data_IF_479337133624
#
_entry.id   IF_479337133624
#
_cell.length_a   1.000
_cell.length_b   1.000
_cell.length_c   1.000
_cell.angle_alpha   90.00
_cell.angle_beta   90.00
_cell.angle_gamma   90.00
#
_symmetry.space_group_name_H-M   'P 1'
#
loop_
_entity.id
_entity.type
_entity.pdbx_description
1 polymer ?
#
# COMPACT_ATOMS: atom_id res chain seq x y z
N UNK A 1 -4.67 23.81 -2.36
CA UNK A 1 -5.10 22.99 -3.01
C UNK A 1 -6.87 23.44 -2.50
N UNK A 2 -7.43 23.04 -1.26
CA UNK A 2 -8.94 23.50 -0.54
C UNK A 2 -9.55 25.11 -1.34
N UNK A 3 -8.64 25.78 -1.02
CA UNK A 3 -9.50 26.78 -1.28
C UNK A 3 -9.06 27.24 -3.08
N UNK A 4 -8.47 26.31 -3.42
CA UNK A 4 -8.29 26.37 -5.10
C UNK A 4 -9.73 25.65 -5.80
N UNK A 5 -9.82 24.43 -5.06
CA UNK A 5 -10.84 23.98 -5.58
C UNK A 5 -12.35 24.21 -5.40
N UNK A 6 -12.53 24.33 -4.05
CA UNK A 6 -13.72 26.10 -3.87
C UNK A 6 -14.14 26.82 -4.57
N UNK A 7 -13.08 27.76 -5.22
CA UNK A 7 -12.86 28.73 -6.32
C UNK A 7 -13.83 28.06 -7.67
N UNK A 8 -13.49 26.85 -7.99
CA UNK A 8 -14.30 26.51 -9.55
C UNK A 8 -15.41 25.37 -8.65
N UNK A 9 -16.10 25.17 -7.51
CA UNK A 9 -17.31 24.44 -7.00
C UNK A 9 -18.09 25.26 -7.64
N UNK A 10 -19.76 24.71 -7.75
CA UNK A 10 -20.70 25.21 -8.06
C UNK A 10 -21.51 24.93 -6.46
N UNK A 11 -22.32 25.58 -6.32
CA UNK A 11 -23.32 26.31 -5.10
C UNK A 11 -23.93 24.47 -4.71
N UNK A 12 -24.41 24.02 -6.41
CA UNK A 12 -25.26 22.58 -6.25
C UNK A 12 -24.80 22.29 -7.31
N UNK A 13 -25.30 20.67 -7.50
CA UNK A 13 -24.41 19.90 -8.73
C UNK A 13 -25.55 20.28 -9.99
N UNK A 14 -26.87 20.72 -10.38
CA UNK A 14 -27.47 21.15 -11.18
C UNK A 14 -26.95 21.97 -12.23
N UNK A 15 -26.31 22.84 -11.62
CA UNK A 15 -25.55 23.83 -12.44
C UNK A 15 -24.55 23.60 -13.60
N UNK A 16 -24.22 22.29 -13.05
CA UNK A 16 -22.95 21.92 -13.94
C UNK A 16 -23.68 20.06 -14.63
N UNK A 17 -24.88 19.93 -14.66
CA UNK A 17 -25.69 19.14 -14.67
C UNK A 17 -26.19 18.66 -16.17
N UNK A 18 -26.58 20.00 -17.14
CA UNK A 18 -26.57 19.76 -18.13
C UNK A 18 -25.34 19.55 -19.44
N UNK A 19 -24.88 21.15 -19.04
CA UNK A 19 -23.49 21.39 -19.52
C UNK A 19 -21.93 21.59 -19.26
N UNK A 20 -20.91 21.51 -19.49
CA UNK A 20 -19.97 21.64 -18.61
C UNK A 20 -19.30 22.98 -18.67
N UNK A 21 -19.19 23.54 -17.36
CA UNK A 21 -18.60 25.09 -17.76
C UNK A 21 -17.39 24.89 -18.06
N UNK A 22 -16.38 25.03 -19.42
CA UNK A 22 -15.51 24.86 -19.73
C UNK A 22 -14.40 25.94 -19.18
N UNK A 23 -14.94 26.92 -18.68
CA UNK A 23 -14.04 27.48 -17.97
C UNK A 23 -13.46 27.35 -16.70
N UNK A 24 -14.37 27.01 -15.58
CA UNK A 24 -13.83 26.07 -14.59
C UNK A 24 -13.42 24.71 -14.44
N UNK A 25 -13.76 23.97 -15.67
CA UNK A 25 -12.72 22.80 -16.32
C UNK A 25 -11.39 23.42 -16.28
N UNK A 26 -11.30 24.28 -17.27
CA UNK A 26 -10.06 24.91 -17.70
C UNK A 26 -9.35 25.19 -16.36
N UNK A 27 -10.10 25.86 -15.36
CA UNK A 27 -9.26 26.69 -13.76
C UNK A 27 -8.92 25.54 -13.05
N UNK A 28 -10.03 24.22 -13.04
CA UNK A 28 -10.19 23.28 -12.36
C UNK A 28 -8.30 22.67 -12.58
N UNK A 29 -8.15 22.27 -14.20
CA UNK A 29 -6.59 21.52 -14.55
C UNK A 29 -5.26 22.31 -13.86
N UNK A 30 -5.45 23.84 -14.59
CA UNK A 30 -4.88 24.50 -13.92
C UNK A 30 -4.35 24.42 -12.75
N UNK A 31 -5.51 24.67 -11.31
CA UNK A 31 -5.01 24.38 -10.43
C UNK A 31 -4.45 23.01 -9.14
N UNK A 32 -4.93 21.68 -10.45
CA UNK A 32 -3.88 20.65 -10.17
C UNK A 32 -2.90 20.20 -10.82
N UNK A 33 -2.67 20.59 -11.90
CA UNK A 33 -1.12 21.06 -12.92
C UNK A 33 0.21 21.79 -11.35
N UNK A 34 -0.48 23.15 -10.88
CA UNK A 34 -0.15 23.88 -10.73
C UNK A 34 0.38 23.23 -8.82
N UNK A 35 -0.25 22.34 -8.73
CA UNK A 35 -0.28 21.81 -7.08
C UNK A 35 0.87 20.67 -7.36
N UNK A 36 0.86 19.53 -8.38
CA UNK A 36 1.39 18.68 -8.35
C UNK A 36 3.07 19.18 -8.97
N UNK A 37 3.19 20.37 -10.13
CA UNK A 37 4.29 20.78 -10.65
C UNK A 37 5.05 21.61 -9.34
N UNK A 38 4.47 22.00 -7.93
CA UNK A 38 5.33 22.58 -6.67
C UNK A 38 6.00 21.50 -6.63
N UNK A 39 7.82 22.56 -7.46
CA UNK A 39 9.07 21.84 -7.08
C UNK A 39 8.93 21.48 -5.12
N UNK A 40 8.49 22.06 -4.39
CA UNK A 40 8.20 21.78 -2.85
C UNK A 40 7.70 20.39 -2.49
N UNK A 41 6.33 20.00 -3.57
CA UNK A 41 5.69 18.96 -3.38
C UNK A 41 6.59 17.85 -4.09
N UNK A 42 7.61 17.62 -5.15
CA UNK A 42 8.16 16.89 -5.80
C UNK A 42 9.38 16.53 -5.07
N UNK A 43 9.58 17.54 -4.26
CA UNK A 43 11.20 17.52 -3.51
C UNK A 43 10.40 16.65 -2.26
N UNK A 44 9.33 16.93 -1.60
CA UNK A 44 8.77 16.28 -0.42
C UNK A 44 8.63 14.08 -1.27
N UNK A 45 8.03 14.55 -1.88
CA UNK A 45 8.00 12.89 -2.90
C UNK A 45 9.64 12.57 -2.95
N UNK A 46 9.90 13.22 -3.56
CA UNK A 46 11.96 12.69 -3.89
C UNK A 46 12.24 12.03 -2.21
N UNK A 47 12.21 13.44 -1.29
CA UNK A 47 12.90 12.75 0.02
C UNK A 47 12.28 12.03 0.42
N UNK A 48 10.90 11.28 0.39
CA UNK A 48 9.89 10.37 0.61
C UNK A 48 10.29 8.84 0.37
N UNK A 49 10.84 9.04 -1.21
CA UNK A 49 11.42 8.11 -1.64
C UNK A 49 13.05 7.88 -1.34
N UNK A 50 13.61 8.68 -1.62
CA UNK A 50 15.14 8.60 -1.29
C UNK A 50 15.58 8.44 0.26
N UNK A 51 14.54 8.78 1.23
CA UNK A 51 14.45 8.44 2.37
C UNK A 51 14.16 6.74 2.87
N UNK A 52 13.29 6.29 1.55
CA UNK A 52 12.86 5.36 1.37
C UNK A 52 14.01 4.24 0.11
N UNK A 53 15.29 5.07 0.23
CA UNK A 53 16.52 4.25 -0.54
C UNK A 53 16.09 2.84 0.26
N UNK A 54 16.26 2.25 -0.92
CA UNK A 54 15.96 0.16 -0.93
C UNK A 54 17.21 -0.21 0.15
N UNK A 55 16.56 0.27 1.92
CA UNK A 55 17.60 -0.52 2.90
C UNK A 55 17.17 -1.83 2.60
N UNK A 56 18.33 -2.34 1.73
CA UNK A 56 18.56 -3.73 2.11
C UNK A 56 18.26 -4.52 3.24
N UNK A 57 17.23 -5.13 3.36
CA UNK A 57 16.95 -5.69 4.55
C UNK A 57 18.20 -6.48 4.79
N UNK A 58 18.65 -6.32 6.32
CA UNK A 58 19.78 -6.90 7.09
C UNK A 58 19.52 -8.24 7.06
N UNK A 59 20.28 -8.94 7.01
CA UNK A 59 20.34 -10.65 7.25
C UNK A 59 19.62 -10.64 8.48
N UNK A 60 18.82 -10.41 9.39
CA UNK A 60 18.68 -10.41 10.56
C UNK A 60 17.18 -10.59 10.50
N UNK A 61 16.85 -8.93 9.50
CA UNK A 61 15.75 -9.12 9.42
C UNK A 61 14.81 -10.27 8.61
N UNK A 62 15.64 -10.73 7.09
CA UNK A 62 15.43 -11.44 6.57
C UNK A 62 15.51 -12.96 7.14
N UNK A 63 16.21 -13.18 7.92
CA UNK A 63 16.03 -14.50 8.39
C UNK A 63 14.59 -14.73 9.59
N UNK A 64 14.53 -13.17 10.16
CA UNK A 64 13.24 -13.61 11.28
C UNK A 64 11.93 -13.55 10.54
N UNK A 65 12.44 -12.81 9.24
CA UNK A 65 11.18 -13.26 8.17
C UNK A 65 10.71 -14.44 7.83
N UNK A 66 12.02 -15.27 7.33
CA UNK A 66 11.81 -16.31 7.32
C UNK A 66 11.17 -17.79 8.16
N UNK A 67 11.56 -17.29 9.51
CA UNK A 67 11.14 -18.14 10.22
C UNK A 67 9.45 -17.28 10.35
N UNK A 68 9.28 -16.74 10.38
CA UNK A 68 7.84 -15.90 10.98
C UNK A 68 6.82 -16.74 9.74
N UNK A 69 7.52 -16.46 8.27
CA UNK A 69 6.99 -17.25 7.57
C UNK A 69 6.30 -18.99 7.31
N UNK A 70 7.76 -19.49 7.52
CA UNK A 70 7.57 -20.60 8.16
C UNK A 70 6.29 -21.48 9.10
N UNK A 71 6.39 -20.65 9.95
CA UNK A 71 5.59 -20.17 10.77
C UNK A 71 3.96 -20.05 11.30
N UNK A 72 4.11 -19.49 10.09
CA UNK A 72 3.02 -18.97 9.56
C UNK A 72 2.30 -20.29 8.79
N UNK A 73 2.45 -20.61 7.70
CA UNK A 73 2.44 -22.09 7.07
C UNK A 73 2.42 -23.36 8.21
N UNK A 74 3.39 -23.38 9.01
CA UNK A 74 3.46 -24.38 10.23
C UNK A 74 1.82 -24.45 11.12
N UNK A 75 1.46 -23.31 10.95
CA UNK A 75 0.19 -23.21 11.82
C UNK A 75 -1.17 -23.29 11.24
N UNK A 76 -0.68 -22.56 10.17
CA UNK A 76 -2.10 -22.46 9.71
C UNK A 76 -2.48 -23.27 7.90
N UNK A 77 -1.32 -23.90 7.44
CA UNK A 77 -1.28 -24.57 6.03
C UNK A 77 -2.14 -25.27 5.66
N UNK A 78 -2.22 -26.17 6.90
CA UNK A 78 -3.45 -27.13 7.29
C UNK A 78 -5.08 -26.75 6.63
N UNK A 79 -5.21 -25.92 7.19
CA UNK A 79 -6.97 -24.98 7.05
C UNK A 79 -6.23 -23.91 5.42
N UNK A 80 -5.59 -23.77 5.47
CA UNK A 80 -5.44 -22.83 4.47
C UNK A 80 -3.91 -22.66 3.20
N UNK A 81 -4.55 -22.87 1.96
CA UNK A 81 -3.86 -22.78 0.86
C UNK A 81 -2.89 -21.42 0.26
N UNK A 82 -1.79 -21.44 1.27
CA UNK A 82 -0.91 -20.23 1.39
C UNK A 82 -0.03 -19.99 -0.12
N UNK A 83 -0.03 -18.56 -0.69
CA UNK A 83 0.66 -17.55 -1.94
C UNK A 83 1.29 -16.71 -1.36
N UNK A 84 3.05 -16.18 -2.16
CA UNK A 84 3.56 -15.52 -1.35
C UNK A 84 2.91 -13.98 -1.01
N UNK A 85 1.85 -13.93 -2.25
CA UNK A 85 1.40 -12.43 -2.06
C UNK A 85 0.35 -12.49 -0.54
N UNK A 86 -0.53 -13.42 -0.93
CA UNK A 86 -1.53 -13.76 0.48
C UNK A 86 -0.74 -13.55 1.86
N UNK A 87 0.36 -14.59 2.22
CA UNK A 87 1.46 -14.18 3.21
C UNK A 87 2.05 -12.65 3.03
N UNK A 88 2.41 -11.92 2.18
CA UNK A 88 3.15 -10.73 2.50
C UNK A 88 2.10 -9.77 3.00
N UNK A 89 0.56 -10.10 1.94
CA UNK A 89 -0.62 -9.19 2.88
C UNK A 89 -0.72 -9.46 4.79
N UNK A 90 -0.95 -10.52 4.82
CA UNK A 90 -1.04 -10.52 6.45
C UNK A 90 -0.01 -10.01 6.88
N UNK A 91 1.42 -9.94 6.55
CA UNK A 91 2.41 -9.47 6.73
C UNK A 91 2.45 -8.05 6.93
N UNK A 92 1.60 -6.89 5.78
CA UNK A 92 1.96 -6.09 6.01
C UNK A 92 0.73 -5.46 6.54
N UNK A 93 -0.26 -6.72 7.02
CA UNK A 93 -1.46 -6.18 7.38
C UNK A 93 -2.87 -5.56 6.56
N UNK A 94 -2.64 -5.95 4.75
CA UNK A 94 -3.61 -5.61 4.11
C UNK A 94 -4.99 -6.42 4.19
N UNK A 95 -6.09 -6.38 4.67
CA UNK A 95 -7.26 -7.00 4.07
C UNK A 95 -7.24 -7.85 2.96
N UNK A 96 -7.88 -9.48 2.62
CA UNK A 96 -8.34 -9.84 1.52
C UNK A 96 -9.40 -10.70 1.38
N UNK A 97 -10.33 -10.87 0.81
CA UNK A 97 -11.47 -11.76 0.80
C UNK A 97 -11.09 -12.89 1.54
N UNK A 98 -9.66 -13.69 1.28
CA UNK A 98 -9.28 -14.93 2.04
C UNK A 98 -8.66 -14.82 3.52
N UNK A 99 -8.37 -13.58 3.32
CA UNK A 99 -7.73 -13.04 4.90
C UNK A 99 -8.33 -11.91 5.04
N UNK A 100 -9.51 -12.02 5.65
CA UNK A 100 -9.98 -10.43 6.72
C UNK A 100 -9.36 -10.28 7.46
N UNK A 101 -9.20 -8.49 7.64
CA UNK A 101 -8.78 -7.83 8.75
C UNK A 101 -9.58 -7.95 9.82
N UNK A 102 -10.79 -8.29 9.48
CA UNK A 102 -11.90 -8.53 11.06
C UNK A 102 -11.71 -9.57 11.85
N UNK A 103 -11.00 -10.98 10.56
CA UNK A 103 -10.49 -12.26 11.54
C UNK A 103 -9.29 -12.04 11.98
N UNK A 104 -8.28 -11.75 10.60
CA UNK A 104 -6.78 -12.18 10.80
C UNK A 104 -5.99 -10.97 11.75
N UNK A 105 -6.65 -9.77 11.59
CA UNK A 105 -6.01 -8.81 12.58
C UNK A 105 -5.59 -9.44 14.19
N UNK A 106 -6.36 -10.08 14.22
CA UNK A 106 -6.39 -10.70 15.67
C UNK A 106 -5.30 -11.66 16.00
N UNK A 107 -4.84 -12.29 14.82
CA UNK A 107 -3.72 -12.84 14.68
C UNK A 107 -2.03 -11.45 15.14
N UNK A 108 -1.72 -11.13 16.11
CA UNK A 108 -1.21 -9.86 15.85
C UNK A 108 0.48 -10.45 15.50
N UNK A 109 0.48 -11.79 15.86
CA UNK A 109 2.16 -12.34 15.87
C UNK A 109 2.25 -12.66 13.84
N UNK A 110 1.30 -12.12 12.95
CA UNK A 110 1.32 -12.25 11.97
C UNK A 110 0.89 -11.14 11.10
N UNK A 111 0.07 -10.52 11.54
CA UNK A 111 -0.63 -9.25 11.11
C UNK A 111 0.50 -8.24 11.69
N UNK A 112 0.65 -7.33 10.62
CA UNK A 112 1.45 -6.25 10.89
C UNK A 112 2.86 -6.58 11.35
N UNK A 113 3.40 -7.74 11.46
CA UNK A 113 4.97 -7.98 12.22
C UNK A 113 6.00 -7.45 11.51
N UNK A 114 5.63 -7.66 9.77
CA UNK A 114 6.79 -7.65 8.78
C UNK A 114 7.02 -6.45 8.10
N UNK A 115 6.58 -5.12 8.91
CA UNK A 115 6.17 -4.25 8.27
C UNK A 115 7.08 -3.16 7.41
N UNK A 116 8.56 -3.20 7.99
CA UNK A 116 9.95 -2.93 8.29
C UNK A 116 10.27 -3.09 6.39
N UNK A 117 9.89 -4.59 6.17
CA UNK A 117 10.17 -4.93 4.61
C UNK A 117 9.37 -4.98 3.50
N UNK A 118 10.01 -4.36 2.27
CA UNK A 118 9.65 -4.44 1.48
C UNK A 118 8.13 -5.59 0.89
N UNK A 119 7.38 -4.66 0.48
CA UNK A 119 6.53 -6.48 0.40
C UNK A 119 6.62 -6.73 -0.87
N UNK A 120 7.49 -6.60 -1.96
CA UNK A 120 7.64 -7.20 -3.32
C UNK A 120 8.58 -8.34 -2.47
N UNK A 121 9.56 -7.85 -1.79
CA UNK A 121 10.58 -8.75 -1.15
C UNK A 121 10.15 -9.91 -0.48
N UNK A 122 9.01 -9.63 0.48
CA UNK A 122 8.17 -10.08 1.18
C UNK A 122 7.86 -11.19 0.49
N UNK A 123 6.56 -11.02 -0.87
CA UNK A 123 6.19 -11.84 -1.86
C UNK A 123 7.40 -12.71 -2.28
N UNK A 124 8.32 -12.65 -2.57
CA UNK A 124 9.04 -13.26 -3.18
C UNK A 124 9.77 -14.31 -2.11
N UNK A 125 10.19 -13.47 -1.01
CA UNK A 125 10.79 -14.61 0.33
C UNK A 125 9.83 -15.91 0.59
N UNK A 126 8.45 -15.48 0.10
CA UNK A 126 7.47 -15.93 0.63
C UNK A 126 7.51 -17.27 -0.32
N UNK A 127 7.32 -17.02 -1.40
CA UNK A 127 7.14 -18.03 -2.49
C UNK A 127 8.44 -19.30 -2.49
N UNK A 128 9.75 -18.45 -2.11
CA UNK A 128 10.78 -19.47 -1.92
C UNK A 128 10.86 -20.10 -0.99
N UNK A 129 10.07 -19.85 0.42
CA UNK A 129 9.50 -20.77 1.24
C UNK A 129 8.72 -21.82 1.25
N UNK A 130 7.17 -21.36 0.00
CA UNK A 130 6.28 -22.30 -0.10
C UNK A 130 7.09 -23.60 -0.82
N UNK A 131 8.12 -23.44 -1.58
CA UNK A 131 8.37 -24.06 -2.47
C UNK A 131 9.48 -24.81 -1.80
N UNK A 132 10.24 -24.59 -0.92
CA UNK A 132 11.07 -25.43 -0.02
C UNK A 132 10.77 -26.39 0.92
N UNK A 133 9.69 -26.09 1.28
CA UNK A 133 8.26 -26.69 2.19
C UNK A 133 7.57 -27.86 1.65
N UNK A 134 7.28 -27.79 0.13
CA UNK A 134 6.55 -28.67 -0.88
C UNK A 134 7.29 -29.53 -1.15
#
# INVERSE_FOLDING_TARGET
>A
MARGINSVSHKNFWMCADTLDEKKNEKLKKIIDDYFEKQEILTEFKQREEGQDEKQPSPQEVSQAIADIRQLISLHGHEHRFNGRAIARIFHGISSPCFPAQTWGRARRFWRSNMNLDFNFLVKLAVQEIIKLR
#
